data_IF_515505171137
#
_entry.id   IF_515505171137
#
_cell.length_a   1.000
_cell.length_b   1.000
_cell.length_c   1.000
_cell.angle_alpha   90.00
_cell.angle_beta   90.00
_cell.angle_gamma   90.00
#
_symmetry.space_group_name_H-M   'P 1'
#
loop_
_entity.id
_entity.type
_entity.pdbx_description
1 polymer ?
#
# COMPACT_ATOMS: atom_id res chain seq x y z
N UNK A 1 -14.12 -11.86 -10.49
CA UNK A 1 -13.09 -11.71 -9.42
C UNK A 1 -11.55 -12.54 -9.41
N UNK A 2 -11.22 -12.92 -9.86
CA UNK A 2 -10.05 -13.50 -9.64
C UNK A 2 -8.92 -13.86 -8.47
N UNK A 3 -9.35 -14.07 -7.06
CA UNK A 3 -8.38 -14.01 -5.90
C UNK A 3 -7.19 -13.91 -6.65
N UNK A 4 -6.41 -12.93 -6.02
CA UNK A 4 -5.05 -12.71 -6.48
C UNK A 4 -4.08 -14.04 -5.84
N UNK A 5 -4.40 -14.71 -4.26
CA UNK A 5 -4.34 -15.48 -3.42
C UNK A 5 -4.31 -17.04 -3.50
N UNK A 6 -4.72 -17.46 -5.17
CA UNK A 6 -5.36 -18.78 -5.07
C UNK A 6 -4.19 -19.90 -6.00
N UNK A 7 -3.38 -18.71 -6.50
CA UNK A 7 -2.11 -19.77 -6.89
C UNK A 7 -0.87 -19.26 -5.79
N UNK A 8 -0.71 -18.92 -4.82
CA UNK A 8 0.20 -18.96 -3.58
C UNK A 8 0.22 -16.87 -4.12
N UNK A 9 1.38 -16.84 -2.75
CA UNK A 9 2.33 -15.22 -2.86
C UNK A 9 2.34 -14.73 -4.18
N UNK A 10 2.40 -13.50 -4.43
CA UNK A 10 2.45 -12.84 -5.92
C UNK A 10 3.78 -12.24 -5.63
N UNK A 11 4.97 -13.02 -5.49
CA UNK A 11 6.17 -12.53 -5.65
C UNK A 11 6.87 -11.67 -6.28
N UNK A 12 6.72 -11.93 -7.96
CA UNK A 12 7.17 -11.25 -8.76
C UNK A 12 6.45 -9.85 -8.99
N UNK A 13 4.99 -9.87 -8.42
CA UNK A 13 4.53 -8.77 -8.53
C UNK A 13 4.59 -7.96 -8.15
N UNK A 14 5.44 -8.16 -6.73
CA UNK A 14 5.97 -7.20 -5.52
C UNK A 14 7.29 -7.05 -6.11
N UNK A 15 7.98 -7.91 -6.80
CA UNK A 15 9.54 -7.48 -6.99
C UNK A 15 9.39 -6.31 -8.28
N UNK A 16 8.44 -6.04 -9.43
CA UNK A 16 8.12 -5.55 -9.70
C UNK A 16 7.49 -4.03 -10.11
N UNK A 17 6.96 -4.19 -8.81
CA UNK A 17 6.21 -2.82 -7.85
C UNK A 17 7.64 -2.08 -7.77
N UNK A 18 8.65 -3.17 -6.77
CA UNK A 18 9.43 -2.24 -6.66
C UNK A 18 10.75 -1.54 -7.25
N UNK A 19 10.42 -2.03 -8.30
CA UNK A 19 11.51 -1.68 -9.58
C UNK A 19 11.06 -0.57 -10.59
N UNK A 20 9.77 -0.65 -10.74
CA UNK A 20 8.99 0.21 -11.61
C UNK A 20 8.60 1.24 -11.12
N UNK A 21 7.79 0.96 -10.30
CA UNK A 21 7.47 1.95 -9.00
C UNK A 21 6.93 1.80 -7.81
N UNK A 22 7.78 2.42 -6.81
CA UNK A 22 7.84 1.51 -5.23
C UNK A 22 7.07 2.45 -4.06
N UNK A 23 6.30 3.75 -4.96
CA UNK A 23 5.56 4.33 -4.25
C UNK A 23 4.28 4.80 -5.37
N UNK A 24 3.05 4.08 -5.43
CA UNK A 24 1.83 3.92 -6.52
C UNK A 24 0.80 4.54 -5.50
N UNK A 25 -0.60 5.12 -6.58
CA UNK A 25 -1.73 5.37 -6.42
C UNK A 25 -2.53 4.40 -7.15
N UNK A 26 -3.39 3.51 -6.14
CA UNK A 26 -4.03 2.48 -6.84
C UNK A 26 -5.70 3.34 -6.60
N UNK A 27 -6.48 3.42 -7.38
CA UNK A 27 -7.89 3.59 -7.81
C UNK A 27 -8.85 2.61 -7.19
N UNK A 28 -9.52 3.00 -6.27
CA UNK A 28 -10.77 1.93 -6.17
C UNK A 28 -11.85 2.91 -6.81
N UNK A 29 -12.75 1.87 -6.93
CA UNK A 29 -14.10 2.58 -7.18
C UNK A 29 -15.15 2.89 -6.28
N UNK A 30 -15.80 4.21 -6.56
CA UNK A 30 -16.30 5.41 -5.78
C UNK A 30 -17.57 4.38 -5.12
N UNK A 31 -17.70 4.58 -4.05
CA UNK A 31 -17.31 5.54 -3.12
C UNK A 31 -16.02 6.44 -2.17
N UNK A 32 -15.22 5.18 -2.59
CA UNK A 32 -13.79 4.99 -1.49
C UNK A 32 -12.90 6.00 -2.38
N UNK A 33 -11.79 6.71 -1.93
CA UNK A 33 -10.72 7.53 -2.11
C UNK A 33 -10.01 6.01 -2.57
N UNK A 34 -8.95 6.23 -4.03
CA UNK A 34 -7.67 4.94 -3.62
C UNK A 34 -6.82 5.28 -2.53
N UNK A 35 -6.01 4.34 -2.82
CA UNK A 35 -4.80 4.56 -1.53
C UNK A 35 -3.31 4.33 -2.35
N UNK A 36 -2.22 4.84 -1.52
CA UNK A 36 -1.05 4.50 -2.19
C UNK A 36 -0.82 3.33 -1.40
N UNK A 37 0.31 2.42 -2.47
CA UNK A 37 0.93 1.48 -2.20
C UNK A 37 2.44 1.83 -2.13
N UNK A 38 2.72 1.45 -1.14
CA UNK A 38 4.50 1.14 -0.47
C UNK A 38 4.83 -0.13 -0.62
N UNK A 39 5.67 0.03 -1.57
CA UNK A 39 6.32 -1.57 -1.66
C UNK A 39 7.92 -2.19 -0.54
N UNK A 40 8.79 -0.98 -0.65
CA UNK A 40 10.04 -1.19 -0.04
C UNK A 40 10.16 -0.95 1.17
N UNK A 41 10.94 -1.27 1.82
CA UNK A 41 11.36 -1.93 3.42
C UNK A 41 11.42 -0.50 4.29
N UNK A 42 12.76 0.09 3.35
CA UNK A 42 12.76 1.44 4.25
C UNK A 42 11.85 2.46 4.33
N UNK A 43 10.67 2.63 3.36
CA UNK A 43 9.78 3.66 2.46
C UNK A 43 8.36 2.96 3.62
N UNK A 44 8.23 1.80 4.31
CA UNK A 44 7.17 1.47 4.77
C UNK A 44 7.67 1.27 6.59
N UNK A 45 8.66 1.13 6.70
CA UNK A 45 9.66 1.84 7.87
C UNK A 45 9.31 3.11 8.23
N UNK A 46 9.50 4.07 7.72
CA UNK A 46 9.70 5.28 7.97
C UNK A 46 8.09 5.83 7.64
N UNK A 47 6.90 5.46 7.12
CA UNK A 47 5.53 5.43 7.25
C UNK A 47 5.38 5.22 8.81
N UNK A 48 5.29 3.76 8.77
CA UNK A 48 5.09 3.47 10.47
C UNK A 48 5.64 3.72 11.76
N UNK A 49 6.79 4.17 11.42
CA UNK A 49 7.89 4.87 12.55
C UNK A 49 6.99 6.79 12.57
N UNK A 50 6.63 7.09 11.78
CA UNK A 50 5.95 8.55 11.36
C UNK A 50 4.53 8.67 12.02
N UNK A 51 3.50 8.06 12.46
CA UNK A 51 2.64 8.13 12.73
C UNK A 51 1.42 9.90 13.09
N UNK A 52 2.98 10.99 13.42
CA UNK A 52 2.26 12.16 13.58
C UNK A 52 2.26 13.02 12.02
N UNK A 53 2.80 11.88 10.92
CA UNK A 53 3.11 12.78 9.32
C UNK A 53 1.53 11.56 9.21
N UNK A 54 1.60 10.04 9.11
CA UNK A 54 0.92 8.61 8.33
C UNK A 54 -0.01 8.40 9.81
N UNK A 55 -1.34 9.45 10.20
CA UNK A 55 -2.14 9.15 11.33
C UNK A 55 -2.99 7.33 11.15
N UNK A 56 -2.83 6.31 11.77
CA UNK A 56 -3.47 5.40 11.31
C UNK A 56 -4.95 6.15 11.22
N UNK A 57 -6.14 5.68 10.11
CA UNK A 57 -7.08 5.98 10.27
C UNK A 57 -8.37 6.36 11.17
N UNK A 58 -8.16 5.56 12.56
CA UNK A 58 -8.90 5.59 13.39
C UNK A 58 -8.29 7.09 14.74
N UNK A 59 -7.03 7.29 14.37
CA UNK A 59 -6.74 8.49 15.24
C UNK A 59 -7.10 9.90 14.84
N UNK A 60 -8.05 10.13 13.77
CA UNK A 60 -8.73 11.16 13.46
C UNK A 60 -9.89 11.91 13.41
N UNK A 61 -10.61 10.81 14.35
CA UNK A 61 -11.41 11.05 15.21
C UNK A 61 -11.65 11.12 16.56
N UNK A 62 -10.88 12.27 17.36
CA UNK A 62 -11.20 12.15 18.59
C UNK A 62 -11.12 14.02 18.83
#
# INVERSE_FOLDING_TARGET
MTHSWTRGQPFDFYRRMREDAPVMWSQIKKPSSGFWSVVRYDDVKHVELNPQIFPPSAAAST
#
